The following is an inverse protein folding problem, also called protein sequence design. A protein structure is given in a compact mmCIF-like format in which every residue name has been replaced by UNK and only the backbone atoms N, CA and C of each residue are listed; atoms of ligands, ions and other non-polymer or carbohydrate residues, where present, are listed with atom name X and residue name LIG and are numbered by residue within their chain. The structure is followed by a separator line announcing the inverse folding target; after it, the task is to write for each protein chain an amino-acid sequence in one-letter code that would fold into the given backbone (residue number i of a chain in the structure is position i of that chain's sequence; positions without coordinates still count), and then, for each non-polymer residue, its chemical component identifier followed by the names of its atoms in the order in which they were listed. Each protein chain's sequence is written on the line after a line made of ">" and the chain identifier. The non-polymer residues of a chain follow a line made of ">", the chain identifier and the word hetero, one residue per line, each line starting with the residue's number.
data_IF_518744892285
#
_entry.id   IF_518744892285
#
_cell.length_a   1.000
_cell.length_b   1.000
_cell.length_c   1.000
_cell.angle_alpha   90.00
_cell.angle_beta   90.00
_cell.angle_gamma   90.00
#
_symmetry.space_group_name_H-M   'P 1'
#
loop_
_entity.id
_entity.type
_entity.pdbx_description
1 polymer ?
#
# COMPACT_ATOMS: atom_id res chain seq x y z
N UNK A 1 13.04 18.85 -16.27
CA UNK A 1 11.53 19.06 -16.76
C UNK A 1 10.85 17.66 -16.97
N UNK A 2 11.33 16.97 -17.72
CA UNK A 2 10.68 15.38 -17.58
C UNK A 2 11.62 14.49 -16.15
N UNK A 3 12.78 14.57 -16.45
CA UNK A 3 13.57 14.01 -14.96
C UNK A 3 13.13 14.53 -14.11
N UNK A 4 12.74 15.82 -13.59
CA UNK A 4 12.14 16.49 -12.37
C UNK A 4 10.88 15.26 -11.81
N UNK A 5 9.92 15.56 -13.15
CA UNK A 5 8.55 14.75 -12.67
C UNK A 5 8.80 13.20 -12.37
N UNK A 6 10.02 13.04 -13.20
CA UNK A 6 10.28 11.22 -12.81
C UNK A 6 10.47 10.95 -11.18
N UNK A 7 11.63 11.82 -10.53
CA UNK A 7 12.21 12.21 -9.61
C UNK A 7 10.55 12.18 -8.72
N UNK A 8 9.98 13.52 -8.59
CA UNK A 8 8.46 13.49 -8.09
C UNK A 8 7.71 12.36 -7.85
N UNK A 9 7.47 11.55 -9.08
CA UNK A 9 6.76 10.20 -9.48
C UNK A 9 7.61 9.26 -8.67
N UNK A 10 8.46 8.94 -8.20
CA UNK A 10 9.18 8.20 -7.81
C UNK A 10 9.29 8.43 -6.21
N UNK A 11 9.27 9.66 -5.49
CA UNK A 11 8.90 9.88 -4.45
C UNK A 11 7.62 9.61 -4.00
N UNK A 12 6.65 9.88 -5.13
CA UNK A 12 4.97 9.46 -4.83
C UNK A 12 4.66 8.45 -4.29
N UNK A 13 5.35 7.20 -5.27
CA UNK A 13 4.99 6.26 -5.43
C UNK A 13 5.48 5.00 -3.84
N UNK A 14 6.71 5.77 -3.42
CA UNK A 14 7.41 5.17 -2.30
C UNK A 14 6.35 5.95 -0.98
N UNK A 15 5.75 7.03 -1.28
CA UNK A 15 5.50 7.77 -0.33
C UNK A 15 3.90 6.95 0.47
N UNK A 16 3.00 6.70 -1.31
CA UNK A 16 2.22 5.68 -1.15
C UNK A 16 2.48 4.34 -0.67
N UNK A 17 3.32 3.46 -0.51
CA UNK A 17 3.75 1.88 -0.42
C UNK A 17 4.20 2.22 0.88
N UNK A 18 4.74 3.79 1.56
CA UNK A 18 4.59 3.82 2.95
C UNK A 18 3.09 3.84 4.02
N UNK A 19 2.19 4.50 3.20
CA UNK A 19 0.61 4.51 3.51
C UNK A 19 0.29 2.70 3.59
N UNK A 20 0.67 2.15 2.54
CA UNK A 20 0.09 0.87 2.73
C UNK A 20 1.05 0.02 3.56
N UNK A 21 2.03 -0.08 3.59
CA UNK A 21 2.77 -0.62 4.65
C UNK A 21 1.63 -0.85 5.84
N UNK A 22 1.45 0.82 6.29
CA UNK A 22 0.92 1.11 7.90
C UNK A 22 -0.29 0.75 7.71
N UNK A 23 -0.75 0.57 6.58
CA UNK A 23 -2.02 -0.24 7.01
C UNK A 23 -2.32 -1.59 7.03
N UNK A 24 -1.12 -2.09 6.75
CA UNK A 24 -1.08 -3.45 6.52
C UNK A 24 -0.97 -4.04 7.94
N UNK A 25 0.13 -3.30 8.84
CA UNK A 25 0.69 -3.45 10.17
C UNK A 25 -0.58 -2.87 10.84
N UNK A 26 -1.20 -2.11 11.03
CA UNK A 26 -2.25 -1.30 11.99
C UNK A 26 -3.38 -2.22 11.67
N UNK A 27 -3.79 -3.02 10.14
CA UNK A 27 -4.94 -4.08 10.53
C UNK A 27 -4.27 -5.13 11.69
N UNK A 28 -2.98 -5.85 11.22
CA UNK A 28 -2.72 -6.91 11.91
C UNK A 28 -2.45 -6.80 13.35
N UNK A 29 -1.77 -5.73 13.62
CA UNK A 29 -1.54 -5.73 15.26
C UNK A 29 -2.85 -5.36 15.68
N UNK A 30 -3.96 -4.67 15.25
CA UNK A 30 -5.20 -3.85 16.08
C UNK A 30 -5.69 -5.99 16.21
N UNK A 31 -5.84 -6.24 15.16
CA UNK A 31 -6.44 -7.75 15.28
C UNK A 31 -6.12 -8.68 16.56
N UNK A 32 -4.19 -8.62 16.77
CA UNK A 32 -3.94 -8.98 17.88
C UNK A 32 -4.04 -8.72 19.16
N UNK A 33 -4.30 -7.34 19.17
CA UNK A 33 -4.71 -6.47 20.47
C UNK A 33 -5.90 -6.35 20.84
N UNK A 34 -6.99 -7.01 20.16
CA UNK A 34 -8.12 -6.77 20.12
C UNK A 34 -8.64 -5.34 20.11
N UNK A 35 -8.15 -4.02 19.09
CA UNK A 35 -8.41 -2.83 19.01
C UNK A 35 -9.32 -3.05 18.23
N UNK A 36 -10.42 -2.23 18.71
CA UNK A 36 -11.39 -1.57 17.46
C UNK A 36 -10.92 0.07 16.55
N UNK A 37 -10.60 1.13 17.79
CA UNK A 37 -10.13 1.92 16.81
C UNK A 37 -9.30 1.91 15.59
N UNK A 38 -8.22 1.57 16.04
CA UNK A 38 -6.75 1.20 14.51
C UNK A 38 -7.85 1.00 13.34
N UNK A 39 -8.83 -0.41 13.70
CA UNK A 39 -9.56 -1.04 12.18
C UNK A 39 -10.26 0.01 11.78
N UNK A 40 -10.95 0.67 12.25
CA UNK A 40 -11.84 2.04 11.98
C UNK A 40 -10.97 3.26 11.20
N UNK A 41 -9.91 3.27 11.85
CA UNK A 41 -9.37 4.06 11.31
C UNK A 41 -8.22 3.81 9.81
N UNK A 42 -8.58 2.24 9.82
CA UNK A 42 -7.70 1.99 8.32
C UNK A 42 -8.95 1.74 7.06
N UNK A 43 -10.21 2.09 7.64
CA UNK A 43 -11.09 1.80 6.99
C UNK A 43 -11.94 2.75 6.68
N UNK A 44 -11.91 4.18 7.27
CA UNK A 44 -12.71 5.28 7.43
C UNK A 44 -11.73 6.26 7.04
N UNK A 45 -10.17 6.13 7.18
CA UNK A 45 -9.20 7.13 7.08
C UNK A 45 -8.00 6.67 5.95
N UNK A 46 -7.56 5.67 6.51
CA UNK A 46 -6.40 5.61 5.60
C UNK A 46 -7.05 4.98 3.93
N UNK A 47 -8.15 4.06 3.81
CA UNK A 47 -8.12 3.59 2.30
C UNK A 47 -8.69 4.87 1.39
N UNK A 48 -9.75 5.85 2.29
CA UNK A 48 -9.46 6.88 1.10
C UNK A 48 -8.11 7.64 0.84
N UNK A 49 -7.60 8.05 1.37
CA UNK A 49 -6.52 8.79 1.41
C UNK A 49 -5.22 7.66 0.35
N UNK A 50 -5.78 6.34 0.40
CA UNK A 50 -4.61 5.61 -0.25
C UNK A 50 -5.52 5.65 -1.45
N UNK A 51 -6.65 5.58 -2.09
CA UNK A 51 -7.33 5.54 -2.83
C UNK A 51 -7.03 6.89 -4.25
N UNK A 52 -6.86 7.59 -3.13
CA UNK A 52 -6.81 8.79 -3.32
C UNK A 52 -5.13 9.02 -4.43
N UNK A 53 -4.22 8.87 -3.41
CA UNK A 53 -2.52 8.54 -3.98
C UNK A 53 -2.70 7.33 -4.67
N UNK A 54 -3.25 6.62 -5.39
CA UNK A 54 -3.00 5.46 -6.14
C UNK A 54 -3.75 6.51 -7.63
N UNK A 55 -4.99 6.70 -7.28
CA UNK A 55 -5.71 7.51 -9.10
C UNK A 55 -4.40 8.89 -8.94
N UNK A 56 -4.07 9.43 -8.35
CA UNK A 56 -3.13 10.73 -8.88
C UNK A 56 -1.67 10.20 -9.14
N UNK A 57 -0.99 8.73 -8.89
CA UNK A 57 0.00 8.43 -9.55
C UNK A 57 -0.46 7.83 -10.74
N UNK A 58 -1.30 7.45 -11.31
CA UNK A 58 -2.22 6.50 -12.66
C UNK A 58 -2.00 7.90 -13.07
N UNK A 59 -3.13 8.86 -13.24
CA UNK A 59 -3.19 10.06 -13.64
C UNK A 59 -1.73 10.71 -13.96
N UNK A 60 -0.78 10.83 -13.08
CA UNK A 60 0.44 11.65 -13.13
C UNK A 60 0.96 10.94 -14.12
N UNK A 61 1.47 9.47 -14.14
CA UNK A 61 1.82 8.74 -14.96
C UNK A 61 1.51 8.54 -16.61
N UNK A 62 0.25 8.56 -16.92
CA UNK A 62 -1.05 8.80 -17.97
C UNK A 62 -0.46 10.29 -18.92
N UNK A 63 -0.31 11.42 -17.76
CA UNK A 63 -0.07 12.61 -18.60
C UNK A 63 1.57 12.85 -18.33
N UNK A 64 2.17 11.98 -18.20
CA UNK A 64 3.68 12.13 -18.59
C UNK A 64 4.22 11.54 -19.62
N UNK A 65 3.28 10.25 -20.05
CA UNK A 65 3.55 9.37 -21.16
C UNK A 65 2.71 9.98 -22.17
N UNK A 66 1.54 11.07 -22.18
CA UNK A 66 0.85 11.81 -23.13
C UNK A 66 1.79 12.81 -23.96
N UNK A 67 2.38 13.69 -22.50
CA UNK A 67 2.76 15.26 -22.68
C UNK A 67 4.29 14.95 -23.39
N UNK A 68 5.29 14.22 -22.82
CA UNK A 68 6.76 14.20 -23.10
C UNK A 68 6.86 12.93 -24.16
N UNK A 69 6.23 12.01 -24.24
CA UNK A 69 6.58 11.07 -25.07
C UNK A 69 7.83 10.38 -24.76
N UNK A 70 8.07 9.74 -23.32
CA UNK A 70 9.62 9.22 -22.97
C UNK A 70 9.85 7.78 -23.64
N UNK A 71 11.32 7.80 -23.85
CA UNK A 71 11.97 6.98 -25.06
C UNK A 71 12.64 6.46 -23.75
N UNK A 72 12.66 4.96 -24.13
CA UNK A 72 13.29 4.14 -23.51
C UNK A 72 13.48 3.60 -22.32
N UNK A 73 14.58 4.29 -21.33
CA UNK A 73 14.66 4.40 -19.92
C UNK A 73 13.06 4.65 -19.31
N UNK A 74 13.63 5.93 -19.59
CA UNK A 74 12.28 6.88 -19.33
C UNK A 74 10.49 6.27 -18.96
N UNK A 75 10.36 5.71 -20.11
CA UNK A 75 9.11 5.07 -20.53
C UNK A 75 9.30 3.99 -19.56
N UNK A 76 10.31 3.18 -19.63
CA UNK A 76 10.24 1.65 -18.90
C UNK A 76 9.87 2.20 -17.15
N UNK A 77 10.67 3.33 -16.78
CA UNK A 77 10.21 3.25 -15.50
C UNK A 77 9.06 4.03 -15.30
N UNK A 78 8.49 4.62 -16.00
CA UNK A 78 7.06 5.34 -15.79
C UNK A 78 5.88 3.96 -16.09
N UNK A 79 6.23 2.56 -16.70
CA UNK A 79 5.37 1.69 -16.58
C UNK A 79 5.21 1.00 -15.62
N UNK A 80 6.72 1.13 -14.85
CA UNK A 80 7.20 0.27 -13.74
C UNK A 80 6.24 0.87 -12.64
N UNK A 81 6.32 2.10 -12.56
CA UNK A 81 5.47 2.79 -11.67
C UNK A 81 4.30 2.67 -11.60
N UNK A 82 3.87 2.50 -12.47
CA UNK A 82 2.42 2.33 -12.69
C UNK A 82 1.73 0.85 -12.68
N UNK A 83 2.85 -0.08 -12.93
CA UNK A 83 2.55 -1.51 -12.83
C UNK A 83 2.85 -1.67 -11.18
N UNK A 84 3.87 -0.73 -10.20
CA UNK A 84 3.64 -1.51 -8.94
C UNK A 84 2.62 -0.15 -8.29
N UNK A 85 1.91 0.69 -8.97
CA UNK A 85 0.98 1.24 -8.28
C UNK A 85 -0.19 0.51 -8.26
N UNK A 86 -0.65 -0.15 -9.41
CA UNK A 86 -1.49 -0.79 -9.21
C UNK A 86 -0.95 -2.68 -8.49
N UNK A 87 -0.42 -3.22 -7.93
CA UNK A 87 -0.01 -3.90 -6.65
C UNK A 87 0.07 -3.31 -5.61
N UNK A 88 0.52 -2.23 -5.70
CA UNK A 88 0.17 -1.59 -4.10
C UNK A 88 -1.47 -1.17 -3.76
N UNK A 89 -1.95 -1.00 -4.55
CA UNK A 89 -3.57 -0.83 -4.54
C UNK A 89 -4.51 -2.30 -3.86
N UNK A 90 -3.96 -3.45 -4.57
CA UNK A 90 -4.50 -4.54 -4.15
C UNK A 90 -3.77 -5.22 -2.55
N UNK A 91 -2.49 -4.65 -2.42
CA UNK A 91 -2.10 -4.79 -0.77
C UNK A 91 -3.29 -3.76 0.39
N UNK A 92 -3.42 -2.52 -0.51
CA UNK A 92 -4.03 -1.58 0.45
C UNK A 92 -5.79 -2.19 0.81
N UNK A 93 -6.00 -2.48 -0.37
CA UNK A 93 -7.67 -3.43 -0.34
C UNK A 93 -7.53 -4.70 0.28
N UNK A 94 -6.19 -5.77 0.68
CA UNK A 94 -6.56 -6.45 1.13
C UNK A 94 -6.34 -6.59 2.96
N UNK A 95 -5.65 -5.08 3.02
CA UNK A 95 -5.60 -4.49 4.41
C UNK A 95 -7.13 -3.96 4.40
N UNK A 96 -7.58 -3.15 4.02
CA UNK A 96 -9.07 -3.05 4.33
C UNK A 96 -9.70 -4.05 4.76
N UNK A 97 -9.82 -5.01 3.66
CA UNK A 97 -10.62 -6.82 3.85
C UNK A 97 -9.68 -7.03 4.92
N UNK A 98 -8.70 -7.09 6.05
CA UNK A 98 -8.36 -7.55 7.12
C UNK A 98 -8.52 -7.07 7.92
N UNK A 99 -9.03 -5.91 8.08
CA UNK A 99 -9.45 -5.07 8.83
C UNK A 99 -11.24 -5.26 9.04
N UNK A 100 -12.02 -5.18 8.44
CA UNK A 100 -12.99 -5.88 8.93
C UNK A 100 -13.44 -6.82 9.14
N UNK A 101 -12.68 -7.70 8.31
CA UNK A 101 -12.67 -8.96 9.06
C UNK A 101 -12.62 -9.09 10.12
N UNK A 102 -11.48 -8.37 10.77
CA UNK A 102 -10.50 -8.38 12.24
C UNK A 102 -11.86 -7.73 13.54
N UNK A 103 -12.50 -6.65 12.48
CA UNK A 103 -13.91 -5.97 13.17
C UNK A 103 -14.78 -7.16 13.85
N UNK A 104 -15.26 -7.88 12.88
CA UNK A 104 -15.97 -8.86 13.17
C UNK A 104 -15.26 -10.30 14.41
N UNK A 105 -14.06 -10.39 14.04
CA UNK A 105 -13.61 -11.37 14.65
C UNK A 105 -13.12 -10.79 16.26
N UNK A 106 -12.88 -9.63 16.69
CA UNK A 106 -12.26 -9.00 17.94
C UNK A 106 -13.40 -9.09 18.81
N UNK A 107 -15.22 -9.42 18.47
CA UNK A 107 -16.18 -9.10 19.10
C UNK A 107 -16.31 -10.40 19.71
N UNK A 108 -15.70 -10.97 19.28
CA UNK A 108 -15.88 -12.81 19.66
C UNK A 108 -15.11 -13.30 20.46
N UNK A 109 -15.23 -14.63 21.30
CA UNK A 109 -13.90 -15.45 21.85
C UNK A 109 -13.04 -15.61 21.20
N UNK A 110 -11.80 -16.28 21.22
CA UNK A 110 -10.86 -16.60 20.57
C UNK A 110 -10.93 -17.82 20.67
N UNK A 111 -10.92 -18.65 19.28
CA UNK A 111 -11.22 -19.84 18.91
C UNK A 111 -9.71 -20.50 19.20
N UNK A 112 -8.18 -20.12 19.16
CA UNK A 112 -6.89 -20.84 19.42
C UNK A 112 -5.87 -19.43 19.15
N UNK A 113 -5.25 -19.31 20.05
CA UNK A 113 -3.99 -18.41 20.14
C UNK A 113 -3.67 -18.19 18.46
N UNK A 114 -3.25 -17.11 17.98
CA UNK A 114 -2.58 -16.37 17.15
C UNK A 114 -1.01 -16.66 17.10
N UNK A 115 -0.55 -18.18 16.86
CA UNK A 115 0.89 -18.65 17.08
C UNK A 115 1.65 -18.30 15.36
N UNK A 116 0.83 -18.61 13.66
CA UNK A 116 1.32 -17.97 12.60
C UNK A 116 1.51 -16.43 12.20
N UNK A 117 -0.25 -16.28 12.74
CA UNK A 117 -0.79 -15.21 11.70
C UNK A 117 0.63 -13.68 12.52
N UNK A 118 1.24 -13.52 13.08
CA UNK A 118 1.88 -12.48 13.14
C UNK A 118 3.19 -12.66 12.74
N UNK A 119 3.97 -14.05 12.54
CA UNK A 119 5.30 -14.52 12.20
C UNK A 119 4.50 -14.09 10.26
N UNK A 120 3.61 -14.61 10.20
CA UNK A 120 3.33 -14.19 8.39
C UNK A 120 3.29 -13.08 8.29
N UNK A 121 2.57 -11.78 8.77
CA UNK A 121 2.63 -10.81 9.24
C UNK A 121 3.78 -9.94 9.03
N UNK A 122 4.58 -9.93 9.95
CA UNK A 122 6.12 -9.82 9.84
C UNK A 122 6.94 -10.26 8.69
N UNK A 123 6.51 -11.57 8.14
CA UNK A 123 7.45 -11.57 6.73
C UNK A 123 6.87 -11.21 5.46
N UNK A 124 5.34 -10.85 5.39
CA UNK A 124 4.72 -9.97 4.76
C UNK A 124 5.56 -8.77 4.63
N UNK A 125 5.11 -7.80 5.74
CA UNK A 125 5.72 -6.61 5.73
C UNK A 125 6.95 -6.05 5.02
N UNK A 126 8.09 -7.36 5.50
CA UNK A 126 9.40 -7.28 5.41
C UNK A 126 8.95 -7.65 3.93
N UNK A 127 8.52 -8.39 2.88
CA UNK A 127 8.62 -8.54 1.41
C UNK A 127 8.02 -7.45 1.17
N UNK A 128 7.20 -6.41 1.24
CA UNK A 128 6.92 -5.41 0.88
C UNK A 128 7.86 -4.06 1.07
N UNK A 129 8.63 -4.14 2.42
CA UNK A 129 9.60 -3.12 2.16
C UNK A 129 11.06 -3.69 1.89
N UNK A 130 11.10 -4.95 1.60
CA UNK A 130 12.48 -5.22 0.45
C UNK A 130 11.85 -4.74 -0.60
N UNK A 131 10.85 -5.20 -1.50
CA UNK A 131 10.40 -4.70 -2.85
C UNK A 131 10.52 -3.64 -2.92
N UNK A 132 9.83 -2.20 -2.41
CA UNK A 132 10.32 -0.80 -2.22
C UNK A 132 12.00 -0.37 -2.52
N UNK A 133 12.57 -1.25 -1.63
CA UNK A 133 14.11 -0.51 -1.35
C UNK A 133 14.93 -1.30 -2.90
N UNK A 134 14.26 -2.05 -3.25
CA UNK A 134 14.58 -2.89 -3.99
C UNK A 134 14.64 -1.63 -5.86
N UNK A 135 13.47 -1.03 -5.55
CA UNK A 135 13.03 0.11 -6.82
C UNK A 135 13.98 1.44 -6.42
N UNK A 136 14.39 1.63 -5.80
CA UNK A 136 15.00 2.63 -4.68
C UNK A 136 16.43 2.85 -5.59
#
# INVERSE_FOLDING_TARGET
>A
MLEERIVTLKRDIVEYASIVENMVEKSMRALFQKERSPLDEVIEKDEPVANEREIKIDEDCTTMIAQFQPKAGNLRTILMIMKMNNDLERIADHAVNIAQSSLFLIERPLVKPYIDLPKISENVIRMLKDSINSFI
#
